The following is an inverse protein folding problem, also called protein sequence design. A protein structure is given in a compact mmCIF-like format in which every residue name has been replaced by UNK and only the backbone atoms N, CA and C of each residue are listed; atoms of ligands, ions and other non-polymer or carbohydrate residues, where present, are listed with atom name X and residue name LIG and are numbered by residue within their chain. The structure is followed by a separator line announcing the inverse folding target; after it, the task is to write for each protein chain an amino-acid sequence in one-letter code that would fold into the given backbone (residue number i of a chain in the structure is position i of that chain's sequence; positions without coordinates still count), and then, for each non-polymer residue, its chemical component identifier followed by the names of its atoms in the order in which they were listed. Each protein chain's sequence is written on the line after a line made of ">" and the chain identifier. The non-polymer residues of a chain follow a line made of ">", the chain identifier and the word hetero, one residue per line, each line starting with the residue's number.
data_IF_841593274958
#
_entry.id   IF_841593274958
#
_cell.length_a   1.000
_cell.length_b   1.000
_cell.length_c   1.000
_cell.angle_alpha   90.00
_cell.angle_beta   90.00
_cell.angle_gamma   90.00
#
_symmetry.space_group_name_H-M   'P 1'
#
loop_
_entity.id
_entity.type
_entity.pdbx_description
1 polymer ?
#
# COMPACT_ATOMS: atom_id res chain seq x y z
N UNK A 1 -20.87 -56.08 -34.97
CA UNK A 1 -21.26 -55.48 -34.05
C UNK A 1 -20.62 -54.84 -33.73
N UNK A 2 -21.35 -53.47 -33.38
CA UNK A 2 -19.90 -52.08 -32.99
C UNK A 2 -19.36 -52.47 -31.63
N UNK A 3 -18.36 -51.84 -31.50
CA UNK A 3 -17.61 -51.70 -30.30
C UNK A 3 -18.38 -50.30 -29.82
N UNK A 4 -18.80 -50.16 -28.98
CA UNK A 4 -19.53 -49.03 -27.74
C UNK A 4 -18.00 -48.26 -27.58
N UNK A 5 -18.13 -46.72 -28.34
CA UNK A 5 -17.47 -46.35 -27.37
C UNK A 5 -17.73 -45.81 -26.27
N UNK A 6 -17.50 -45.70 -25.01
CA UNK A 6 -18.37 -45.21 -23.87
C UNK A 6 -16.89 -43.96 -23.27
N UNK A 7 -17.21 -42.61 -24.16
CA UNK A 7 -16.43 -41.51 -24.19
C UNK A 7 -16.33 -41.29 -22.22
N UNK A 8 -15.20 -41.89 -22.09
CA UNK A 8 -14.80 -41.49 -20.31
C UNK A 8 -14.67 -40.05 -21.11
N UNK A 9 -15.46 -39.01 -20.48
CA UNK A 9 -14.80 -37.70 -20.45
C UNK A 9 -14.50 -37.35 -19.29
N UNK A 10 -12.96 -37.34 -19.09
CA UNK A 10 -12.16 -36.78 -18.54
C UNK A 10 -12.29 -35.49 -17.98
N UNK A 11 -12.90 -35.07 -17.51
CA UNK A 11 -13.25 -33.61 -16.69
C UNK A 11 -12.07 -33.37 -15.54
N UNK A 12 -10.58 -33.17 -16.67
CA UNK A 12 -10.39 -32.33 -15.96
C UNK A 12 -9.93 -31.38 -15.57
N UNK A 13 -10.76 -31.24 -14.01
CA UNK A 13 -10.91 -30.27 -13.33
C UNK A 13 -9.53 -29.64 -13.18
N UNK A 14 -9.32 -28.60 -13.74
CA UNK A 14 -8.26 -27.93 -13.79
C UNK A 14 -8.52 -26.99 -12.69
N UNK A 15 -8.26 -27.57 -11.47
CA UNK A 15 -7.91 -27.05 -10.07
C UNK A 15 -7.48 -25.54 -10.60
N UNK A 16 -7.31 -24.83 -11.20
CA UNK A 16 -6.78 -23.62 -11.33
C UNK A 16 -6.10 -23.43 -10.10
N UNK A 17 -5.10 -23.26 -9.55
CA UNK A 17 -4.52 -23.32 -7.97
C UNK A 17 -5.43 -21.79 -7.41
N UNK A 18 -6.96 -21.64 -6.87
CA UNK A 18 -7.04 -19.95 -6.52
C UNK A 18 -5.90 -19.56 -5.44
N UNK A 19 -5.40 -18.76 -6.40
CA UNK A 19 -3.95 -18.18 -5.42
C UNK A 19 -4.98 -17.40 -3.99
N UNK A 20 -4.38 -18.33 -3.39
CA UNK A 20 -4.40 -17.91 -1.41
C UNK A 20 -3.80 -16.71 -1.40
N UNK A 21 -3.87 -15.73 -1.91
CA UNK A 21 -3.42 -14.64 -2.22
C UNK A 21 -4.06 -14.62 -0.38
N UNK A 22 -3.32 -14.91 0.65
CA UNK A 22 -4.14 -14.82 1.81
C UNK A 22 -4.42 -13.19 2.08
N UNK A 23 -5.76 -12.76 2.51
CA UNK A 23 -6.38 -11.69 1.88
C UNK A 23 -5.58 -10.70 2.79
N UNK A 24 -4.74 -10.35 2.48
CA UNK A 24 -4.00 -9.10 3.25
C UNK A 24 -4.74 -7.73 3.28
N UNK A 25 -4.52 -6.64 4.19
CA UNK A 25 -5.60 -5.78 5.05
C UNK A 25 -4.30 -5.05 3.84
N UNK A 26 -4.87 -4.16 3.67
CA UNK A 26 -4.75 -2.58 2.82
C UNK A 26 -3.54 -1.53 4.13
N UNK A 27 -2.63 -0.91 3.30
CA UNK A 27 -2.47 0.31 4.55
C UNK A 27 -2.21 1.65 4.15
N UNK A 28 -2.32 1.57 2.54
CA UNK A 28 -2.12 3.07 2.16
C UNK A 28 -3.33 3.23 0.95
N UNK A 29 -3.63 4.85 0.96
CA UNK A 29 -4.38 5.38 -0.16
C UNK A 29 -4.29 6.83 -0.06
N UNK A 30 -4.16 7.07 -1.75
CA UNK A 30 -4.55 8.34 -1.82
C UNK A 30 -2.69 9.03 -1.33
N UNK A 31 -1.52 8.34 -1.37
CA UNK A 31 -0.41 8.34 -0.97
C UNK A 31 -0.06 8.74 0.60
N UNK A 32 -1.36 8.35 1.42
CA UNK A 32 -1.52 8.25 2.75
C UNK A 32 -1.28 7.23 3.30
N UNK A 33 -0.88 6.39 4.21
CA UNK A 33 -0.81 5.07 5.18
C UNK A 33 -1.65 5.58 6.61
N UNK A 34 -2.09 4.27 6.41
CA UNK A 34 -2.69 4.07 8.24
C UNK A 34 -1.75 4.08 9.09
N UNK A 35 -1.81 4.86 10.49
CA UNK A 35 -1.24 4.72 11.46
C UNK A 35 -0.36 6.04 11.17
N UNK A 36 0.12 6.71 10.11
CA UNK A 36 0.58 7.80 9.80
C UNK A 36 0.74 8.79 10.33
N UNK A 37 0.72 10.07 11.04
CA UNK A 37 0.75 11.42 11.84
C UNK A 37 -0.46 12.30 10.88
N UNK A 38 -1.54 12.75 11.34
CA UNK A 38 -2.32 13.16 10.67
C UNK A 38 -1.61 14.61 10.29
N UNK A 39 -0.57 15.58 10.87
CA UNK A 39 0.16 16.67 10.86
C UNK A 39 0.61 16.56 9.17
N UNK A 40 1.03 15.27 9.09
CA UNK A 40 1.72 15.32 7.94
C UNK A 40 1.06 15.35 6.92
N UNK A 41 -0.57 15.02 6.88
CA UNK A 41 -1.51 15.07 5.86
C UNK A 41 -1.41 16.78 5.12
N UNK A 42 -1.52 17.84 6.74
CA UNK A 42 -2.21 18.92 6.79
C UNK A 42 -0.31 19.43 5.77
N UNK A 43 0.41 18.64 5.97
CA UNK A 43 1.74 19.09 5.59
C UNK A 43 1.33 19.43 3.59
N UNK A 44 1.24 17.49 3.60
CA UNK A 44 1.07 17.65 1.95
C UNK A 44 -0.40 17.97 1.42
N UNK A 45 -1.24 18.25 2.07
CA UNK A 45 -2.80 18.66 0.96
C UNK A 45 -2.90 20.21 1.32
N UNK A 46 -2.26 20.94 2.58
CA UNK A 46 -2.87 22.32 2.89
C UNK A 46 -3.72 21.77 4.24
N UNK A 47 -4.16 23.22 4.46
CA UNK A 47 -5.02 23.06 5.65
C UNK A 47 -6.36 22.69 5.33
N UNK A 48 -7.20 21.86 6.20
CA UNK A 48 -8.56 21.38 6.04
C UNK A 48 -9.63 21.87 5.50
N UNK A 49 -10.34 21.79 4.87
CA UNK A 49 -11.38 23.21 4.60
C UNK A 49 -12.52 22.99 5.92
N UNK A 50 -12.69 21.78 6.39
CA UNK A 50 -13.67 21.16 7.27
C UNK A 50 -13.42 20.53 8.22
N UNK A 51 -13.27 20.51 9.57
CA UNK A 51 -13.23 19.71 10.63
C UNK A 51 -14.33 19.43 11.24
N UNK A 52 -14.18 18.10 12.27
CA UNK A 52 -14.79 17.91 13.03
C UNK A 52 -14.86 16.71 14.45
N UNK A 53 -14.48 17.32 15.39
CA UNK A 53 -14.56 15.70 16.47
C UNK A 53 -15.73 15.47 17.03
N UNK A 54 -16.51 14.80 17.45
CA UNK A 54 -17.52 14.09 17.39
C UNK A 54 -17.27 14.02 19.09
N UNK A 55 -18.60 13.72 19.57
CA UNK A 55 -18.96 13.49 21.36
C UNK A 55 -17.85 12.33 21.74
N UNK A 56 -17.81 11.19 21.15
CA UNK A 56 -17.18 9.99 21.19
C UNK A 56 -15.70 10.28 21.20
N UNK A 57 -15.20 11.13 20.63
CA UNK A 57 -13.41 11.51 20.28
C UNK A 57 -12.95 11.58 18.93
N UNK A 58 -13.87 10.43 18.27
CA UNK A 58 -13.19 10.71 16.85
C UNK A 58 -13.45 11.68 16.08
N UNK A 59 -12.34 12.01 15.15
CA UNK A 59 -12.25 13.17 14.87
C UNK A 59 -11.88 13.01 12.96
N UNK A 60 -12.35 13.93 12.11
CA UNK A 60 -12.29 14.09 10.57
C UNK A 60 -11.40 16.01 10.57
N UNK A 61 -10.26 15.01 9.53
CA UNK A 61 -10.28 16.45 8.30
C UNK A 61 -10.42 15.97 7.04
N UNK A 62 -11.22 17.51 6.85
CA UNK A 62 -11.64 16.88 4.75
C UNK A 62 -11.07 18.39 4.40
N UNK A 63 -10.18 17.78 3.34
CA UNK A 63 -9.48 18.61 2.20
C UNK A 63 -10.25 18.59 0.99
N UNK A 64 -10.60 19.79 0.55
CA UNK A 64 -11.46 20.10 -0.43
C UNK A 64 -10.34 19.85 -2.15
N UNK A 65 -10.20 19.01 -3.03
CA UNK A 65 -9.45 19.01 -3.64
C UNK A 65 -10.14 18.85 -5.37
N UNK A 66 -9.90 18.71 -6.67
CA UNK A 66 -10.49 19.73 -7.85
C UNK A 66 -11.87 18.80 -8.27
N UNK A 67 -12.07 17.47 -8.28
CA UNK A 67 -13.30 16.90 -8.07
C UNK A 67 -13.27 15.48 -7.12
N UNK A 68 -12.59 15.33 -6.13
CA UNK A 68 -13.19 15.38 -4.85
C UNK A 68 -13.00 15.28 -4.01
N UNK A 69 -13.24 15.07 -2.62
CA UNK A 69 -12.70 14.88 -1.22
C UNK A 69 -11.77 14.53 -0.57
N UNK A 70 -11.03 14.46 0.16
CA UNK A 70 -10.09 13.59 1.06
C UNK A 70 -10.67 13.51 2.14
N UNK A 71 -11.01 12.47 3.14
CA UNK A 71 -11.33 12.80 4.15
C UNK A 71 -10.49 12.06 5.23
N UNK A 72 -9.67 12.03 6.46
CA UNK A 72 -8.94 11.31 7.38
C UNK A 72 -9.41 11.39 8.65
N UNK A 73 -9.68 10.22 8.60
CA UNK A 73 -10.62 10.07 10.50
C UNK A 73 -9.31 9.80 11.41
N UNK A 74 -9.62 10.02 12.84
CA UNK A 74 -8.63 9.40 13.99
C UNK A 74 -9.53 8.48 15.47
N UNK A 75 -8.90 7.59 15.60
CA UNK A 75 -9.83 7.59 16.85
C UNK A 75 -9.18 8.18 18.17
N UNK A 76 -10.72 7.75 18.81
CA UNK A 76 -9.74 8.81 20.09
C UNK A 76 -9.15 8.36 20.82
N UNK A 77 -8.61 7.29 21.02
CA UNK A 77 -7.50 6.98 21.94
C UNK A 77 -5.63 7.03 21.26
N UNK A 78 -6.32 7.63 19.97
CA UNK A 78 -4.86 8.18 18.83
C UNK A 78 -5.27 8.99 17.75
N UNK A 79 -5.69 9.97 17.92
CA UNK A 79 -6.04 11.37 17.55
C UNK A 79 -5.02 12.00 16.86
N UNK A 80 -3.87 11.85 17.03
CA UNK A 80 -2.70 12.10 16.43
C UNK A 80 -2.23 11.39 15.04
N UNK A 81 -2.90 10.15 14.81
CA UNK A 81 -2.69 9.02 13.96
C UNK A 81 -3.99 8.97 12.63
N UNK A 82 -3.84 8.61 11.53
CA UNK A 82 -4.70 8.92 10.67
C UNK A 82 -5.26 6.97 10.93
N UNK A 83 -6.27 7.12 11.23
CA UNK A 83 -7.19 5.71 11.66
C UNK A 83 -7.79 5.68 10.25
N UNK A 84 -8.52 6.51 9.64
CA UNK A 84 -9.24 5.73 8.20
C UNK A 84 -8.83 7.32 7.30
N UNK A 85 -9.19 6.60 5.85
CA UNK A 85 -8.78 7.17 4.54
C UNK A 85 -10.00 7.21 3.71
N UNK A 86 -11.10 8.30 3.80
CA UNK A 86 -11.73 8.40 2.22
C UNK A 86 -11.34 9.08 1.67
N UNK A 87 -11.92 9.08 0.21
CA UNK A 87 -11.98 9.89 -1.25
C UNK A 87 -13.04 9.41 -1.70
N UNK A 88 -13.89 10.69 -2.02
CA UNK A 88 -15.27 10.80 -2.64
C UNK A 88 -15.08 11.67 -3.49
N UNK A 89 -16.02 11.49 -4.93
CA UNK A 89 -16.52 12.26 -5.68
C UNK A 89 -16.41 12.09 -6.81
N UNK A 90 -15.85 12.30 -8.56
CA UNK A 90 -16.44 11.95 -9.31
C UNK A 90 -14.54 10.89 -10.21
N UNK A 91 -13.33 11.92 -9.48
CA UNK A 91 -12.50 11.23 -10.30
C UNK A 91 -11.34 11.67 -9.38
N UNK A 92 -10.52 10.92 -9.37
CA UNK A 92 -9.24 11.05 -8.46
C UNK A 92 -7.60 10.87 -9.30
N UNK A 93 -6.62 12.05 -9.05
CA UNK A 93 -5.43 11.15 -9.83
C UNK A 93 -4.93 9.63 -9.95
N UNK A 94 -4.77 9.49 -11.35
CA UNK A 94 -4.21 8.00 -11.45
C UNK A 94 -3.59 7.54 -10.40
N UNK A 95 -3.42 6.47 -9.75
CA UNK A 95 -3.04 5.42 -9.07
C UNK A 95 -2.75 5.92 -7.15
N UNK A 96 -3.95 7.23 -7.29
CA UNK A 96 -4.00 7.52 -5.99
C UNK A 96 -5.23 6.97 -5.26
N UNK A 97 -5.71 6.46 -5.80
CA UNK A 97 -6.86 5.48 -5.62
C UNK A 97 -6.14 4.05 -4.34
N UNK A 98 -7.37 3.17 -4.27
CA UNK A 98 -6.80 2.01 -3.44
C UNK A 98 -6.28 0.42 -4.41
N UNK A 99 -5.27 0.71 -4.34
CA UNK A 99 -4.35 -0.81 -5.25
C UNK A 99 -4.94 -0.62 -6.68
N UNK A 100 -4.65 0.59 -7.92
CA UNK A 100 -5.33 0.94 -8.71
C UNK A 100 -6.97 1.01 -9.04
N UNK A 101 -7.12 1.04 -8.34
CA UNK A 101 -9.06 1.60 -8.06
C UNK A 101 -9.25 3.02 -7.74
N UNK A 102 -9.93 3.51 -9.18
CA UNK A 102 -10.38 4.99 -8.79
C UNK A 102 -11.29 5.15 -8.60
N UNK A 103 -11.77 6.20 -8.27
CA UNK A 103 -13.48 7.16 -8.57
C UNK A 103 -13.86 7.11 -9.80
N UNK A 104 -14.53 6.74 -10.31
CA UNK A 104 -15.65 6.60 -12.03
C UNK A 104 -14.88 5.32 -12.18
N UNK A 105 -14.08 4.45 -11.71
CA UNK A 105 -14.32 2.66 -12.02
C UNK A 105 -15.34 2.00 -12.20
N UNK A 106 -15.82 1.26 -13.26
CA UNK A 106 -16.96 -0.24 -12.89
C UNK A 106 -16.72 -0.29 -11.74
N UNK A 107 -17.36 -0.67 -11.10
CA UNK A 107 -17.89 -2.13 -10.06
C UNK A 107 -16.83 -3.30 -10.40
N UNK A 108 -17.26 -3.74 -11.63
CA UNK A 108 -16.80 -4.92 -12.14
C UNK A 108 -15.08 -5.00 -12.15
N UNK A 109 -14.13 -3.75 -12.41
CA UNK A 109 -12.98 -3.56 -11.92
C UNK A 109 -12.88 -3.95 -10.36
N UNK A 110 -13.53 -3.66 -9.33
CA UNK A 110 -13.57 -3.63 -8.33
C UNK A 110 -13.78 -5.59 -7.83
N UNK A 111 -14.55 -5.82 -8.15
CA UNK A 111 -14.55 -7.20 -8.13
C UNK A 111 -13.81 -8.16 -9.07
N UNK A 112 -13.50 -7.88 -9.79
CA UNK A 112 -12.09 -8.64 -10.65
C UNK A 112 -10.49 -8.55 -9.88
N UNK A 113 -10.50 -7.27 -9.62
CA UNK A 113 -9.36 -7.09 -8.39
C UNK A 113 -9.41 -7.61 -7.29
N UNK A 114 -10.28 -7.12 -6.43
CA UNK A 114 -9.96 -7.94 -4.82
C UNK A 114 -11.54 -9.05 -4.85
N UNK A 115 -12.12 -9.49 -5.59
CA UNK A 115 -13.29 -10.81 -5.52
C UNK A 115 -14.34 -10.48 -4.78
N UNK A 116 -15.43 -11.22 -4.41
CA UNK A 116 -16.36 -11.19 -4.31
C UNK A 116 -16.15 -10.31 -2.91
N UNK A 117 -17.13 -9.43 -2.75
CA UNK A 117 -17.29 -8.56 -1.30
C UNK A 117 -18.27 -9.60 -0.42
N UNK A 118 -17.90 -8.95 0.99
CA UNK A 118 -18.30 -9.51 1.80
C UNK A 118 -19.80 -9.37 2.27
N UNK A 119 -20.49 -8.18 1.80
CA UNK A 119 -21.87 -7.94 1.60
C UNK A 119 -22.00 -6.67 0.80
N UNK A 120 -23.18 -6.64 0.12
CA UNK A 120 -23.51 -5.49 -0.40
C UNK A 120 -24.91 -4.65 0.09
N UNK A 121 -25.20 -3.95 0.48
CA UNK A 121 -26.12 -3.22 0.84
C UNK A 121 -26.28 -1.76 0.40
N UNK A 122 -28.00 -1.63 0.37
CA UNK A 122 -28.46 -0.46 -0.36
C UNK A 122 -28.35 0.42 0.51
N UNK A 123 -28.01 1.55 -0.32
CA UNK A 123 -28.41 2.91 0.42
C UNK A 123 -29.46 3.56 0.90
N UNK A 124 -29.97 3.80 1.82
CA UNK A 124 -30.99 4.84 2.22
C UNK A 124 -30.99 6.08 2.51
N UNK A 125 -32.09 7.20 1.96
CA UNK A 125 -32.17 8.15 2.26
C UNK A 125 -32.32 8.82 4.08
N UNK A 126 -31.26 9.80 4.66
CA UNK A 126 -31.34 9.19 6.32
C UNK A 126 -32.90 10.06 6.91
N UNK A 127 -33.55 11.08 5.86
CA UNK A 127 -34.65 11.57 6.42
C UNK A 127 -36.19 10.87 5.80
N UNK A 128 -36.16 10.53 5.11
CA UNK A 128 -36.94 9.66 3.83
C UNK A 128 -37.13 8.18 4.72
N UNK A 129 -36.15 7.87 4.80
CA UNK A 129 -35.65 6.31 4.94
C UNK A 129 -36.15 5.33 3.67
N UNK A 130 -36.34 6.01 2.84
CA UNK A 130 -36.57 5.33 1.18
C UNK A 130 -34.92 4.53 0.50
N UNK A 131 -35.10 3.70 0.19
CA UNK A 131 -34.23 3.21 -0.86
C UNK A 131 -33.74 4.15 -1.85
N UNK A 132 -32.36 4.11 -1.73
CA UNK A 132 -31.76 5.34 -2.90
C UNK A 132 -31.55 4.03 -3.56
N UNK A 133 -32.31 3.52 -4.83
CA UNK A 133 -31.80 2.63 -5.92
C UNK A 133 -30.62 2.31 -6.88
N UNK A 134 -29.99 3.39 -7.07
CA UNK A 134 -28.93 3.62 -7.89
C UNK A 134 -27.50 3.55 -6.76
N UNK A 135 -27.51 3.46 -5.63
CA UNK A 135 -26.25 3.63 -4.61
C UNK A 135 -26.25 2.22 -4.11
N UNK A 136 -25.22 1.57 -4.34
CA UNK A 136 -24.85 0.53 -3.06
C UNK A 136 -23.74 0.92 -2.76
N UNK A 137 -23.49 -0.27 -1.19
CA UNK A 137 -22.38 -0.31 -0.75
C UNK A 137 -21.52 -1.65 -0.41
N UNK A 138 -20.44 -1.92 -1.41
CA UNK A 138 -19.74 -2.95 -0.63
C UNK A 138 -18.92 -2.90 0.13
N UNK A 139 -18.46 -4.47 0.76
CA UNK A 139 -18.09 -4.10 2.24
C UNK A 139 -17.18 -5.10 1.69
N UNK A 140 -15.59 -4.84 2.14
CA UNK A 140 -14.49 -5.43 2.25
C UNK A 140 -14.01 -5.74 3.38
N UNK A 141 -15.02 -5.31 4.55
CA UNK A 141 -14.27 -5.15 6.14
C UNK A 141 -13.96 -5.94 6.53
N UNK A 142 -14.08 -7.51 6.44
CA UNK A 142 -13.89 -8.47 7.28
C UNK A 142 -12.75 -9.11 6.44
N UNK A 143 -12.70 -9.28 4.95
CA UNK A 143 -11.59 -9.87 4.38
C UNK A 143 -11.03 -9.24 4.20
N UNK A 144 -10.98 -7.63 4.14
CA UNK A 144 -9.62 -7.10 4.07
C UNK A 144 -9.89 -6.15 5.40
N UNK A 145 -10.04 -4.70 4.35
CA UNK A 145 -10.31 -3.60 5.55
C UNK A 145 -10.79 -2.36 5.00
N UNK A 146 -11.68 -2.46 3.73
CA UNK A 146 -12.45 -0.98 2.93
C UNK A 146 -13.66 -1.35 2.30
N UNK A 147 -14.34 -0.29 2.31
CA UNK A 147 -15.45 -0.32 1.66
C UNK A 147 -15.64 0.46 0.71
N UNK A 148 -16.65 0.51 -0.50
CA UNK A 148 -16.44 1.14 -1.44
C UNK A 148 -18.29 1.50 -2.11
N UNK A 149 -18.64 2.57 -1.82
CA UNK A 149 -20.12 3.15 -2.71
C UNK A 149 -19.91 3.50 -3.67
N UNK A 150 -20.86 2.63 -4.54
CA UNK A 150 -21.03 3.02 -5.93
C UNK A 150 -22.42 3.30 -6.30
N UNK A 151 -22.55 4.33 -6.74
CA UNK A 151 -23.67 5.02 -7.78
C UNK A 151 -23.54 4.72 -9.59
N UNK A 152 -24.73 3.91 -9.89
CA UNK A 152 -24.74 3.77 -11.09
C UNK A 152 -23.46 2.87 -11.68
N UNK A 153 -23.55 1.91 -11.01
CA UNK A 153 -22.51 0.54 -11.60
C UNK A 153 -20.74 1.38 -11.41
N UNK A 154 -20.55 2.69 -11.20
CA UNK A 154 -19.24 3.68 -10.78
C UNK A 154 -19.25 3.84 -9.23
N UNK A 155 -17.44 3.85 -9.33
CA UNK A 155 -17.22 4.02 -7.94
C UNK A 155 -17.15 5.59 -7.70
N UNK A 156 -18.17 5.43 -6.51
CA UNK A 156 -18.22 7.47 -6.04
C UNK A 156 -17.44 7.51 -4.66
N UNK A 157 -17.30 6.75 -3.84
CA UNK A 157 -16.18 6.86 -2.51
C UNK A 157 -15.90 5.09 -2.37
N UNK A 158 -14.61 5.24 -1.30
CA UNK A 158 -13.58 4.68 -1.14
C UNK A 158 -13.03 4.64 -0.02
N UNK A 159 -13.41 3.98 1.18
CA UNK A 159 -12.97 4.47 2.25
C UNK A 159 -12.08 3.00 3.03
N UNK A 160 -10.98 3.50 3.10
CA UNK A 160 -9.65 2.32 4.03
C UNK A 160 -9.92 2.61 5.65
N UNK A 161 -10.25 1.33 6.51
CA UNK A 161 -9.95 1.68 7.54
C UNK A 161 -9.10 0.68 8.14
N UNK A 162 -8.43 1.61 9.64
CA UNK A 162 -6.97 0.23 10.61
C UNK A 162 -8.69 -0.76 10.69
N UNK A 163 -7.94 -2.03 11.06
CA UNK A 163 -9.18 -2.89 11.21
C UNK A 163 -7.37 -4.16 11.84
N UNK A 164 -6.47 -3.62 12.00
CA UNK A 164 -5.77 -4.66 12.86
C UNK A 164 -4.19 -4.80 11.74
N UNK A 165 -3.52 -5.52 12.46
CA UNK A 165 -2.19 -5.33 12.06
C UNK A 165 -2.25 -6.51 10.53
N UNK A 166 -1.82 -6.52 9.74
CA UNK A 166 -1.39 -7.37 8.24
C UNK A 166 -0.52 -8.98 9.06
N UNK A 167 -1.18 -9.64 8.29
CA UNK A 167 -0.94 -11.01 8.64
C UNK A 167 0.51 -11.44 7.41
N UNK A 168 1.56 -11.52 7.61
CA UNK A 168 2.79 -11.91 7.28
C UNK A 168 3.64 -12.72 7.91
N UNK A 169 4.66 -13.31 6.71
CA UNK A 169 5.54 -14.45 7.16
C UNK A 169 6.36 -13.47 8.73
N UNK A 170 6.94 -14.58 9.00
CA UNK A 170 8.47 -13.87 10.18
C UNK A 170 9.34 -13.81 9.07
N UNK A 171 9.54 -14.27 7.91
CA UNK A 171 11.05 -13.70 7.48
C UNK A 171 10.59 -13.02 6.01
N UNK A 172 11.18 -12.32 5.58
CA UNK A 172 10.96 -11.30 4.67
C UNK A 172 11.31 -12.62 3.43
N UNK A 173 10.26 -12.43 2.15
CA UNK A 173 10.38 -13.01 1.16
C UNK A 173 10.71 -11.94 -0.21
N UNK A 174 12.15 -12.14 0.55
CA UNK A 174 13.07 -11.61 -1.16
C UNK A 174 13.04 -11.46 -2.09
N UNK A 175 12.33 -12.89 -2.95
CA UNK A 175 11.66 -12.43 -4.49
C UNK A 175 10.89 -11.61 -4.77
N UNK A 176 9.55 -11.55 -3.89
CA UNK A 176 8.58 -10.71 -4.30
C UNK A 176 8.87 -9.54 -3.78
N UNK A 177 9.14 -9.65 -3.09
CA UNK A 177 9.68 -7.57 -2.65
C UNK A 177 10.97 -7.22 -3.43
N UNK A 178 11.98 -7.79 -4.01
CA UNK A 178 12.45 -7.28 -5.24
C UNK A 178 12.08 -7.10 -6.06
N UNK A 179 10.58 -8.05 -6.69
CA UNK A 179 9.83 -7.89 -7.54
C UNK A 179 9.29 -6.50 -7.83
N UNK A 180 8.42 -6.45 -6.86
CA UNK A 180 8.25 -4.83 -6.24
C UNK A 180 8.75 -3.94 -6.56
N UNK A 181 10.09 -3.77 -6.00
CA UNK A 181 11.17 -3.02 -6.22
C UNK A 181 11.43 -2.55 -7.38
N UNK A 182 11.78 -3.61 -8.63
CA UNK A 182 12.28 -3.66 -9.47
C UNK A 182 11.08 -3.73 -10.30
N UNK A 183 10.17 -3.31 -10.17
CA UNK A 183 8.59 -2.69 -10.97
C UNK A 183 8.54 -1.45 -11.18
N UNK A 184 7.36 -1.31 -12.12
CA UNK A 184 7.18 0.32 -12.73
C UNK A 184 5.96 0.69 -11.59
N UNK A 185 5.37 -0.16 -10.95
CA UNK A 185 4.26 0.01 -9.91
C UNK A 185 4.71 0.75 -8.95
N UNK A 186 4.60 2.12 -9.03
CA UNK A 186 4.95 3.41 -8.31
C UNK A 186 3.77 3.30 -6.62
N UNK A 187 2.75 3.07 -6.64
CA UNK A 187 1.82 2.37 -5.50
C UNK A 187 2.52 1.26 -4.92
N UNK A 188 2.38 0.16 -5.72
CA UNK A 188 3.29 -0.68 -5.01
C UNK A 188 4.57 -0.73 -4.33
N UNK A 189 5.59 0.26 -4.46
CA UNK A 189 6.80 0.56 -4.20
C UNK A 189 6.48 1.73 -3.52
N UNK A 190 5.48 2.31 -3.39
CA UNK A 190 5.24 3.74 -2.23
C UNK A 190 4.77 2.54 -1.06
N UNK A 191 3.77 1.83 -1.05
CA UNK A 191 3.66 0.84 -0.07
C UNK A 191 4.50 0.23 0.70
N UNK A 192 5.55 -0.63 -0.32
CA UNK A 192 6.39 -0.87 0.37
C UNK A 192 7.70 0.23 1.41
N UNK A 193 7.72 1.44 1.13
CA UNK A 193 8.51 2.14 1.39
C UNK A 193 7.68 2.47 3.35
N UNK A 194 9.08 2.32 4.11
CA UNK A 194 7.98 2.91 5.63
C UNK A 194 7.84 4.52 5.17
N UNK A 195 7.07 5.13 6.06
CA UNK A 195 6.60 6.44 6.25
C UNK A 195 7.50 7.47 6.24
N UNK A 196 8.96 6.58 7.01
CA UNK A 196 9.76 7.69 7.55
C UNK A 196 11.00 6.86 6.81
N UNK A 197 10.99 6.54 5.71
CA UNK A 197 12.47 6.14 4.53
C UNK A 197 13.15 6.63 4.98
N UNK A 198 14.64 6.77 4.80
CA UNK A 198 15.58 7.08 4.42
C UNK A 198 16.97 6.20 3.55
N UNK A 199 17.01 7.70 2.58
CA UNK A 199 17.95 7.49 1.84
C UNK A 199 19.48 7.77 2.09
N UNK A 200 20.56 7.23 2.68
CA UNK A 200 21.54 7.61 3.09
C UNK A 200 22.82 7.52 1.86
N UNK A 201 23.17 8.61 1.06
CA UNK A 201 24.17 8.37 0.54
C UNK A 201 25.63 8.17 0.77
N UNK A 202 26.65 8.32 0.18
CA UNK A 202 27.92 8.10 0.26
C UNK A 202 28.65 9.05 0.66
N UNK A 203 28.20 10.25 0.77
CA UNK A 203 29.01 11.52 1.22
C UNK A 203 27.97 12.12 2.58
N UNK A 204 27.16 11.05 3.08
CA UNK A 204 26.66 10.76 4.84
C UNK A 204 25.08 11.99 4.38
N UNK A 205 25.18 12.33 2.82
CA UNK A 205 23.92 13.08 2.89
C UNK A 205 22.51 11.95 3.10
N UNK A 206 21.56 12.74 3.91
CA UNK A 206 20.09 12.04 3.92
C UNK A 206 18.88 12.72 3.09
N UNK A 207 18.62 12.24 2.65
CA UNK A 207 17.30 12.14 1.75
C UNK A 207 16.22 11.13 2.32
N UNK A 208 14.81 12.46 2.60
CA UNK A 208 13.66 11.88 3.06
C UNK A 208 12.62 12.08 2.21
N UNK A 209 11.62 10.85 2.21
CA UNK A 209 10.89 11.50 0.93
C UNK A 209 9.53 12.55 1.87
N UNK A 210 9.44 13.74 1.40
CA UNK A 210 8.78 14.95 2.09
C UNK A 210 7.51 15.09 0.91
N UNK A 211 6.22 14.95 1.45
CA UNK A 211 4.97 14.98 0.64
C UNK A 211 4.59 13.30 -0.16
N UNK A 212 4.02 13.45 -0.54
CA UNK A 212 3.05 12.13 -1.12
C UNK A 212 4.33 11.32 -2.05
N UNK A 213 4.11 10.31 -1.72
CA UNK A 213 5.16 9.50 -1.87
C UNK A 213 4.98 8.93 -3.48
N UNK A 214 3.95 8.88 -3.73
CA UNK A 214 3.42 8.31 -5.45
C UNK A 214 4.28 9.84 -6.26
N UNK A 215 3.84 10.62 -5.97
CA UNK A 215 4.44 12.01 -6.50
C UNK A 215 5.72 12.36 -6.54
N UNK A 216 6.28 12.00 -5.39
CA UNK A 216 7.82 11.77 -5.04
C UNK A 216 8.89 11.24 -5.79
N UNK A 217 7.97 9.93 -5.80
CA UNK A 217 9.09 8.85 -6.75
C UNK A 217 8.31 8.92 -8.47
N UNK A 218 7.67 9.31 -8.74
CA UNK A 218 7.57 10.31 -10.13
C UNK A 218 8.62 11.53 -10.69
N UNK A 219 9.05 11.82 -9.83
CA UNK A 219 9.85 13.25 -9.60
C UNK A 219 10.97 12.60 -10.40
N UNK A 220 12.07 13.70 -10.85
CA UNK A 220 13.50 13.22 -11.20
C UNK A 220 14.13 14.10 -9.80
N UNK A 221 14.80 13.44 -8.86
CA UNK A 221 15.40 13.38 -7.20
C UNK A 221 16.08 12.42 -7.09
N UNK A 222 16.98 12.84 -6.03
CA UNK A 222 18.27 11.65 -5.50
C UNK A 222 17.53 10.36 -4.98
N UNK A 223 16.33 10.11 -4.71
CA UNK A 223 15.66 9.11 -4.20
C UNK A 223 15.19 8.18 -5.42
N UNK A 224 14.71 9.04 -6.29
CA UNK A 224 13.98 8.08 -7.95
C UNK A 224 15.58 7.91 -8.62
N UNK A 225 16.52 8.62 -8.82
CA UNK A 225 17.64 8.15 -9.33
C UNK A 225 18.11 6.54 -8.88
N UNK A 226 17.86 6.93 -7.56
CA UNK A 226 18.78 5.65 -6.71
C UNK A 226 17.65 4.59 -6.74
N UNK A 227 16.01 4.80 -7.03
CA UNK A 227 15.60 3.63 -7.48
C UNK A 227 15.30 3.25 -8.69
N UNK A 228 15.71 4.17 -9.65
CA UNK A 228 15.59 3.40 -11.19
C UNK A 228 16.79 4.22 -12.14
N UNK A 229 17.09 5.02 -11.97
CA UNK A 229 17.96 5.64 -13.62
C UNK A 229 19.53 5.12 -12.75
N UNK A 230 19.59 5.16 -11.79
CA UNK A 230 21.72 4.63 -11.93
C UNK A 230 21.46 3.17 -12.21
N UNK A 231 22.88 2.59 -12.64
CA UNK A 231 23.41 1.40 -12.90
C UNK A 231 23.01 0.48 -11.94
N UNK A 232 23.79 0.54 -10.95
CA UNK A 232 23.44 0.18 -9.47
C UNK A 232 22.39 0.57 -8.63
N UNK A 233 20.98 1.28 -9.05
CA UNK A 233 19.36 1.94 -8.57
C UNK A 233 19.04 0.04 -8.01
N UNK A 234 18.18 0.21 -7.43
CA UNK A 234 17.37 -0.79 -6.63
C UNK A 234 16.61 -1.55 -7.63
N UNK A 235 16.10 -0.79 -8.48
CA UNK A 235 15.40 -1.58 -9.51
C UNK A 235 16.30 -2.41 -10.44
N UNK A 236 17.82 -2.72 -10.72
CA UNK A 236 18.47 -2.71 -11.31
C UNK A 236 19.46 -3.95 -10.23
N UNK A 237 19.17 -4.18 -8.93
CA UNK A 237 19.87 -5.15 -7.59
C UNK A 237 19.08 -6.38 -8.04
N UNK A 238 20.38 -7.43 -8.50
CA UNK A 238 19.90 -8.80 -8.63
C UNK A 238 19.87 -9.55 -7.02
N UNK A 239 18.80 -10.27 -6.42
CA UNK A 239 18.47 -10.74 -5.57
C UNK A 239 19.34 -11.65 -5.08
N UNK A 240 19.84 -12.69 -6.28
CA UNK A 240 20.66 -14.05 -6.04
C UNK A 240 22.31 -13.14 -6.28
N UNK A 241 22.62 -11.82 -5.94
CA UNK A 241 24.09 -11.35 -5.46
C UNK A 241 23.76 -10.67 -4.13
N UNK A 242 23.30 -10.94 -3.29
CA UNK A 242 22.90 -10.49 -2.05
C UNK A 242 24.22 -11.35 -0.98
N UNK A 243 25.39 -10.43 -0.88
CA UNK A 243 26.47 -11.14 0.14
C UNK A 243 26.09 -11.06 1.80
N UNK A 244 24.94 -10.56 2.29
CA UNK A 244 24.56 -10.60 3.60
C UNK A 244 23.59 -10.44 3.65
N UNK A 245 22.52 -11.54 4.16
CA UNK A 245 21.56 -11.63 4.72
C UNK A 245 21.12 -11.84 6.06
N UNK A 246 20.83 -11.10 6.78
CA UNK A 246 20.91 -11.20 8.84
C UNK A 246 19.07 -10.71 9.05
N UNK A 247 18.56 -11.86 9.73
CA UNK A 247 17.17 -11.49 10.69
C UNK A 247 17.54 -10.35 11.77
N UNK A 248 17.28 -9.62 11.74
CA UNK A 248 17.37 -8.86 13.46
C UNK A 248 16.71 -8.99 14.36
N UNK A 249 16.92 -9.59 15.52
CA UNK A 249 16.22 -10.05 16.17
C UNK A 249 16.16 -9.29 17.92
N UNK A 250 14.99 -9.39 18.50
CA UNK A 250 14.81 -8.69 20.02
C UNK A 250 16.06 -10.15 20.96
N UNK A 251 15.75 -9.92 22.11
CA UNK A 251 16.42 -10.86 22.82
C UNK A 251 15.05 -11.65 23.22
N UNK A 252 13.90 -11.51 23.14
CA UNK A 252 12.95 -13.12 22.76
C UNK A 252 12.82 -13.22 21.33
N UNK A 253 14.05 -13.31 20.93
CA UNK A 253 14.14 -14.05 19.64
C UNK A 253 13.41 -13.78 18.30
N UNK A 254 12.51 -12.56 18.66
CA UNK A 254 11.24 -12.03 17.77
C UNK A 254 12.22 -11.55 16.66
N UNK A 255 11.66 -11.84 15.59
CA UNK A 255 12.52 -10.93 14.09
C UNK A 255 11.58 -9.89 14.04
N UNK A 256 12.23 -8.51 13.75
CA UNK A 256 11.71 -7.30 14.04
C UNK A 256 12.17 -6.49 12.49
N UNK A 257 13.27 -7.18 12.02
CA UNK A 257 14.12 -6.40 10.32
C UNK A 257 15.01 -7.75 9.78
N UNK A 258 15.06 -7.22 8.95
CA UNK A 258 15.86 -7.70 7.78
C UNK A 258 16.64 -6.48 7.30
N UNK A 259 17.80 -7.14 7.56
CA UNK A 259 19.46 -6.74 6.75
C UNK A 259 19.91 -7.23 5.50
N UNK A 260 20.11 -6.45 4.32
CA UNK A 260 20.17 -6.89 2.73
C UNK A 260 22.09 -5.81 2.60
N UNK A 261 23.06 -7.08 1.95
CA UNK A 261 24.25 -6.28 2.13
C UNK A 261 24.19 -6.55 0.48
N UNK A 262 24.52 -5.62 -0.44
CA UNK A 262 25.18 -5.96 -2.18
C UNK A 262 26.06 -5.04 -1.84
N UNK A 263 27.01 -5.75 -2.84
CA UNK A 263 28.56 -5.17 -3.75
C UNK A 263 28.54 -5.33 -5.31
N UNK A 264 28.19 -3.76 -5.67
CA UNK A 264 28.20 -3.44 -6.98
C UNK A 264 29.41 -2.52 -7.74
N UNK A 265 30.35 -2.79 -8.20
CA UNK A 265 31.59 -2.08 -8.47
C UNK A 265 32.17 -2.02 -7.16
N UNK A 266 32.16 -0.58 -7.00
CA UNK A 266 32.72 0.19 -5.94
C UNK A 266 32.29 0.68 -4.76
N UNK A 267 30.30 0.50 -4.70
CA UNK A 267 29.92 1.26 -4.02
C UNK A 267 28.72 -0.26 -3.32
N UNK A 268 28.98 -0.33 -2.22
CA UNK A 268 28.19 -0.98 -1.26
C UNK A 268 26.94 -0.69 -0.83
N UNK A 269 25.69 -1.32 -0.88
CA UNK A 269 24.51 -1.30 -0.56
C UNK A 269 24.11 -1.70 0.21
N UNK A 270 23.43 -1.45 1.41
CA UNK A 270 23.06 -1.99 2.61
C UNK A 270 21.38 -1.53 2.73
N UNK A 271 20.39 -2.63 2.83
CA UNK A 271 19.21 -2.10 2.90
C UNK A 271 18.24 -3.11 3.88
N UNK A 272 17.75 -2.36 4.60
CA UNK A 272 16.78 -2.26 5.86
C UNK A 272 15.72 -2.28 5.70
N UNK A 273 15.03 -3.47 6.02
CA UNK A 273 13.69 -3.55 6.32
C UNK A 273 13.13 -3.83 7.69
N UNK A 274 12.12 -3.08 8.06
CA UNK A 274 11.35 -3.56 9.22
C UNK A 274 9.95 -4.56 9.31
N UNK A 275 10.14 -5.03 9.95
CA UNK A 275 8.67 -5.71 10.03
C UNK A 275 7.32 -4.99 11.17
N UNK A 276 6.98 -4.27 10.88
CA UNK A 276 5.45 -3.44 11.03
C UNK A 276 3.87 -3.67 11.37
N UNK A 277 3.05 -2.84 11.70
CA UNK A 277 1.82 -3.43 11.57
C UNK A 277 1.59 -3.67 10.43
N UNK A 278 2.07 -2.51 9.67
CA UNK A 278 1.42 -3.25 7.48
C UNK A 278 2.33 -4.39 7.44
N UNK A 279 3.52 -4.57 7.74
CA UNK A 279 4.22 -5.86 7.11
C UNK A 279 5.42 -5.36 7.19
N UNK A 280 6.15 -5.64 6.10
CA UNK A 280 7.58 -5.80 5.59
C UNK A 280 7.93 -4.84 4.97
N UNK A 281 8.18 -3.56 5.70
CA UNK A 281 9.00 -2.41 4.89
C UNK A 281 9.99 -1.68 4.78
N UNK A 282 10.49 -1.35 3.41
CA UNK A 282 11.99 -0.81 3.38
C UNK A 282 11.95 0.61 4.16
N UNK A 283 13.19 0.33 5.16
CA UNK A 283 12.81 1.40 6.25
C UNK A 283 14.27 2.40 5.81
N UNK A 284 15.54 1.77 5.18
CA UNK A 284 16.41 2.65 4.76
C UNK A 284 17.27 2.01 3.70
N UNK A 285 17.86 2.75 2.95
CA UNK A 285 18.72 2.32 1.50
C UNK A 285 20.22 2.88 1.99
N UNK A 286 21.63 2.45 2.40
CA UNK A 286 22.66 3.02 2.79
C UNK A 286 23.84 2.89 1.52
N UNK A 287 23.96 3.59 1.27
CA UNK A 287 25.29 3.32 -0.16
C UNK A 287 27.13 4.03 0.60
N UNK A 288 27.57 3.27 0.32
CA UNK A 288 28.91 3.41 1.19
C UNK A 288 30.24 3.11 -0.15
N UNK A 289 30.97 3.61 -0.09
CA UNK A 289 31.98 3.14 -1.04
C UNK A 289 33.06 2.57 -0.07
N UNK A 290 33.33 1.46 -1.54
CA UNK A 290 33.87 0.44 -0.88
C UNK A 290 35.36 1.12 -1.02
N UNK A 291 36.10 0.64 0.10
CA UNK A 291 37.66 1.61 0.08
C UNK A 291 37.43 3.18 0.69
N UNK A 292 38.20 3.10 1.95
CA UNK A 292 39.51 2.34 2.73
C UNK A 292 39.05 2.17 3.96
N UNK A 293 39.59 0.70 4.52
CA UNK A 293 40.40 -0.33 5.12
C UNK A 293 41.55 -0.28 4.74
N UNK A 294 42.04 1.17 4.89
CA UNK A 294 43.50 1.62 5.03
C UNK A 294 43.64 2.29 6.77
N UNK A 295 43.89 2.25 7.19
CA UNK A 295 44.80 2.43 8.23
C UNK A 295 44.34 1.46 9.69
#
# INVERSE_FOLDING_TARGET
>A
MKPNNSILSFLLFIIIPFSLFGESKLFMMYGIKLGQKRSLVTEIYGKPFKSHTFEDGYSYDAFKLDEHILVVESENKRPDLVWAIQIQGNKNPKHFGLNDINLGDEVQKVISTFGKPDEIRSAYDEQTKEELKQIQYYSYDTSRNFSIEVQNQKVTSIKLSFKGTAVVSDSLEIPSTFKILQGNDLYQISQLLDQNFVLKEKDKKEYKIVGNPITFLSSKNEITNRFFHQPNSLANLNPKEIIESLDLKNEKQFIFGKYLKFKLGEETIHLFFLKSYEGWTLKEMNIENSVDTQE
#
